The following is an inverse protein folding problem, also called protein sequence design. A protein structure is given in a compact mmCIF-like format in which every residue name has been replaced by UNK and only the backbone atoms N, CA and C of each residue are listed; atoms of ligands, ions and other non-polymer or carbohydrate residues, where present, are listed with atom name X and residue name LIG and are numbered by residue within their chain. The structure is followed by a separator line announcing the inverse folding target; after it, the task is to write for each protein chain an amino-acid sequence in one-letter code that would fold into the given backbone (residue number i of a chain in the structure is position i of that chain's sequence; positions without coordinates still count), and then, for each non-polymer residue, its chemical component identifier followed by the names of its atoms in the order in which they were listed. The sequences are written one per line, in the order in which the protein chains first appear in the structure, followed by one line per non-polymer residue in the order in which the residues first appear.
data_IF_907859169722
#
_entry.id   IF_907859169722
#
_cell.length_a   1.000
_cell.length_b   1.000
_cell.length_c   1.000
_cell.angle_alpha   90.00
_cell.angle_beta   90.00
_cell.angle_gamma   90.00
#
_symmetry.space_group_name_H-M   'P 1'
#
loop_
_entity.id
_entity.type
_entity.pdbx_description
1 polymer ?
#
# COMPACT_ATOMS: atom_id res chain seq x y z
N UNK A 1 1.24 -6.27 -16.11
CA UNK A 1 -0.18 -5.93 -15.49
C UNK A 1 0.20 -4.43 -14.88
N UNK A 2 1.34 -4.54 -14.09
CA UNK A 2 1.97 -3.12 -13.37
C UNK A 2 3.03 -3.04 -13.52
N UNK A 3 3.40 -1.54 -14.51
CA UNK A 3 4.73 -1.82 -13.98
C UNK A 3 5.33 -1.03 -13.38
N UNK A 4 6.27 -1.37 -12.07
CA UNK A 4 6.72 -0.92 -11.23
C UNK A 4 7.18 0.96 -11.34
N UNK A 5 7.99 1.32 -12.27
CA UNK A 5 7.99 2.86 -12.78
C UNK A 5 6.68 4.06 -12.62
N UNK A 6 5.47 2.80 -12.76
CA UNK A 6 3.99 3.55 -12.64
C UNK A 6 3.66 3.97 -11.61
N UNK A 7 3.99 3.03 -10.83
CA UNK A 7 3.50 2.94 -9.10
C UNK A 7 4.59 3.71 -7.93
N UNK A 8 5.28 3.58 -8.24
CA UNK A 8 6.49 4.73 -7.72
C UNK A 8 7.37 4.62 -8.59
N UNK A 9 7.10 6.24 -8.35
CA UNK A 9 8.67 6.88 -9.36
C UNK A 9 10.24 6.33 -8.94
N UNK A 10 10.60 6.43 -10.02
CA UNK A 10 12.12 6.26 -9.67
C UNK A 10 12.71 6.65 -9.21
N UNK A 11 12.88 7.85 -8.89
CA UNK A 11 13.76 8.94 -7.88
C UNK A 11 13.41 8.68 -6.47
N UNK A 12 11.74 8.48 -6.51
CA UNK A 12 11.51 8.31 -5.02
C UNK A 12 11.74 6.61 -4.52
N UNK A 13 11.92 5.45 -5.05
CA UNK A 13 12.00 4.52 -5.42
C UNK A 13 13.70 4.41 -5.15
N UNK A 14 14.61 5.33 -5.46
CA UNK A 14 15.82 5.11 -5.52
C UNK A 14 16.27 5.74 -4.47
N UNK A 15 15.73 6.55 -3.40
CA UNK A 15 15.65 7.84 -2.48
C UNK A 15 15.66 6.67 -0.98
N UNK A 16 14.92 5.63 -1.48
CA UNK A 16 14.72 4.86 0.13
C UNK A 16 15.43 4.21 0.46
N UNK A 17 16.39 4.13 1.89
CA UNK A 17 17.41 3.90 2.31
C UNK A 17 17.01 2.34 2.82
N UNK A 18 18.15 1.51 2.62
CA UNK A 18 17.63 -0.04 2.86
C UNK A 18 18.80 -0.20 4.04
N UNK A 19 20.43 0.33 3.49
CA UNK A 19 21.18 0.13 4.71
C UNK A 19 20.86 -0.65 6.31
N UNK A 20 20.01 0.43 7.10
CA UNK A 20 19.40 -0.03 8.15
C UNK A 20 18.85 -1.27 8.17
N UNK A 21 17.94 -1.69 7.39
CA UNK A 21 17.29 -2.93 7.12
C UNK A 21 18.55 -4.16 7.20
N UNK A 22 19.36 -4.06 6.03
CA UNK A 22 20.64 -4.80 5.67
C UNK A 22 21.45 -5.21 7.47
N UNK A 23 22.07 -4.16 8.46
CA UNK A 23 22.34 -4.08 9.33
C UNK A 23 21.94 -4.47 10.47
N UNK A 24 20.50 -4.33 10.54
CA UNK A 24 19.61 -5.32 11.73
C UNK A 24 19.72 -6.39 11.42
N UNK A 25 19.95 -7.05 12.55
CA UNK A 25 20.56 -8.55 12.66
C UNK A 25 19.15 -8.88 13.68
N UNK A 26 18.07 -8.70 14.10
CA UNK A 26 17.34 -9.52 14.44
C UNK A 26 15.78 -9.36 13.74
N UNK A 27 14.97 -9.86 13.96
CA UNK A 27 13.33 -9.96 12.86
C UNK A 27 12.85 -8.47 13.81
N UNK A 28 13.16 -8.25 15.02
CA UNK A 28 12.51 -7.10 15.77
C UNK A 28 13.26 -5.62 15.17
N UNK A 29 14.10 -5.94 15.03
CA UNK A 29 15.31 -4.45 14.87
C UNK A 29 14.69 -3.97 13.37
N UNK A 30 14.83 -5.06 12.61
CA UNK A 30 14.43 -4.77 11.33
C UNK A 30 12.64 -4.41 11.33
N UNK A 31 11.76 -4.96 12.23
CA UNK A 31 10.16 -4.60 12.42
C UNK A 31 10.49 -2.79 13.09
N UNK A 32 11.19 -2.22 13.42
CA UNK A 32 11.09 -1.33 14.58
C UNK A 32 11.58 0.09 13.61
N UNK A 33 12.30 -0.51 12.02
CA UNK A 33 12.62 0.37 11.20
C UNK A 33 11.25 0.63 10.24
N UNK A 34 10.40 -0.22 10.39
CA UNK A 34 8.79 0.27 9.38
C UNK A 34 8.53 1.48 9.65
N UNK A 35 7.71 2.21 8.87
CA UNK A 35 7.03 3.52 9.54
C UNK A 35 5.70 2.46 9.70
N UNK A 36 5.10 1.67 9.64
CA UNK A 36 4.12 0.81 9.68
C UNK A 36 4.85 -0.78 10.51
N UNK A 37 4.40 -0.39 11.58
CA UNK A 37 5.36 -1.69 12.64
C UNK A 37 4.17 -2.97 13.11
N UNK A 38 3.43 -2.84 12.99
CA UNK A 38 2.17 -3.56 13.46
C UNK A 38 1.61 -4.39 12.55
N UNK A 39 2.01 -4.47 10.80
CA UNK A 39 1.21 -5.04 9.77
C UNK A 39 1.31 -6.66 10.01
N UNK A 40 0.57 -7.38 10.09
CA UNK A 40 1.28 -9.13 10.03
C UNK A 40 1.32 -9.35 8.65
N UNK A 41 0.85 -8.82 7.45
CA UNK A 41 1.13 -8.98 5.94
C UNK A 41 2.51 -8.29 5.97
N UNK A 42 2.95 -6.99 6.32
CA UNK A 42 4.58 -6.73 5.91
C UNK A 42 5.33 -7.33 6.83
N UNK A 43 5.47 -7.52 8.32
CA UNK A 43 6.34 -8.80 8.87
C UNK A 43 6.12 -10.18 8.39
N UNK A 44 5.06 -10.51 7.90
CA UNK A 44 5.13 -11.74 7.19
C UNK A 44 6.35 -11.59 6.05
N UNK A 45 6.67 -10.97 5.23
CA UNK A 45 7.08 -10.82 3.99
C UNK A 45 8.12 -10.12 4.02
N UNK A 46 8.39 -9.51 5.32
CA UNK A 46 9.61 -8.77 6.15
C UNK A 46 10.90 -9.93 6.09
N UNK A 47 9.76 -11.16 7.15
CA UNK A 47 10.90 -12.01 7.64
C UNK A 47 11.13 -13.06 7.04
N UNK A 48 10.27 -13.46 5.65
CA UNK A 48 10.43 -14.09 4.39
C UNK A 48 11.83 -13.88 3.67
N UNK A 49 11.75 -12.80 3.50
CA UNK A 49 12.56 -11.98 2.57
C UNK A 49 14.15 -12.13 3.08
N UNK A 50 14.10 -12.31 4.24
CA UNK A 50 15.69 -12.65 5.21
C UNK A 50 15.87 -14.30 5.60
N UNK A 51 15.21 -14.21 5.42
CA UNK A 51 14.87 -16.21 6.42
C UNK A 51 15.67 -16.69 5.10
N UNK A 52 15.88 -16.91 4.05
CA UNK A 52 16.34 -17.96 3.10
C UNK A 52 17.62 -18.01 2.88
N UNK A 53 18.39 -17.34 3.39
CA UNK A 53 20.02 -17.45 3.50
C UNK A 53 20.59 -16.95 1.82
N UNK A 54 19.38 -16.32 0.90
CA UNK A 54 19.97 -15.76 -0.36
C UNK A 54 19.79 -14.72 -0.32
N UNK A 55 20.72 -14.07 -1.18
CA UNK A 55 20.73 -12.00 -0.90
C UNK A 55 19.97 -12.01 -1.01
N UNK A 56 19.46 -10.67 -0.21
CA UNK A 56 18.30 -9.75 -0.04
C UNK A 56 18.36 -9.08 -1.14
N UNK A 57 16.71 -9.36 -1.78
CA UNK A 57 16.40 -8.92 -2.99
C UNK A 57 16.17 -6.96 -2.15
N UNK A 58 16.92 -6.28 -2.85
CA UNK A 58 17.10 -5.19 -2.55
C UNK A 58 15.79 -4.42 -3.00
N UNK A 59 15.44 -4.68 -4.58
CA UNK A 59 13.53 -3.97 -5.13
C UNK A 59 12.98 -4.39 -4.32
N UNK A 60 12.68 -5.84 -3.71
CA UNK A 60 11.73 -6.19 -2.93
C UNK A 60 11.42 -5.49 -2.13
N UNK A 61 12.64 -5.38 -0.91
CA UNK A 61 12.41 -4.48 0.23
C UNK A 61 12.55 -3.12 -0.15
N UNK A 62 12.83 -2.48 -1.00
CA UNK A 62 12.08 -1.05 -1.42
C UNK A 62 10.92 -1.29 -1.37
N UNK A 63 10.42 -2.09 -2.26
CA UNK A 63 8.83 -2.10 -2.30
C UNK A 63 8.55 -2.40 -0.97
N UNK A 64 8.59 -3.77 -0.26
CA UNK A 64 8.25 -3.25 0.94
C UNK A 64 8.07 -2.24 1.85
N UNK A 65 9.19 -1.73 2.35
CA UNK A 65 9.49 -0.15 2.61
C UNK A 65 8.29 1.03 2.06
N UNK A 66 8.29 1.03 1.07
CA UNK A 66 7.18 1.86 0.39
C UNK A 66 6.11 1.57 0.42
N UNK A 67 5.48 0.15 0.55
CA UNK A 67 4.43 -0.17 1.02
C UNK A 67 3.77 0.20 2.45
N UNK A 68 4.98 0.02 3.06
CA UNK A 68 4.74 0.05 4.60
C UNK A 68 4.87 1.56 4.99
N UNK A 69 5.32 2.71 3.99
CA UNK A 69 5.05 4.03 3.86
C UNK A 69 3.45 4.38 3.34
N UNK A 70 3.14 3.65 2.62
CA UNK A 70 1.78 3.73 2.32
C UNK A 70 0.81 3.51 3.20
N UNK A 71 0.88 2.38 3.68
CA UNK A 71 0.30 2.07 5.44
C UNK A 71 0.03 3.23 6.22
N UNK A 72 1.16 3.35 6.69
CA UNK A 72 1.06 4.53 7.50
C UNK A 72 0.61 5.85 6.96
N UNK A 73 0.77 6.44 6.12
CA UNK A 73 -0.02 7.45 5.26
C UNK A 73 -1.14 7.24 5.76
N UNK A 74 -1.68 6.31 4.91
CA UNK A 74 -2.96 6.52 4.62
C UNK A 74 -3.69 6.06 6.66
N UNK A 75 -3.38 5.78 7.46
CA UNK A 75 -3.52 5.43 8.86
C UNK A 75 -3.92 7.03 9.17
N UNK A 76 -3.44 7.71 8.74
CA UNK A 76 -2.63 8.98 9.66
C UNK A 76 -3.15 10.65 8.68
N UNK A 77 -2.90 10.45 7.59
CA UNK A 77 -3.11 11.89 6.89
C UNK A 77 -4.27 12.06 6.84
N UNK A 78 -5.72 11.27 6.82
CA UNK A 78 -6.52 11.98 6.71
C UNK A 78 -6.74 12.68 8.11
N UNK A 79 -6.47 12.32 9.04
CA UNK A 79 -6.83 12.62 10.45
C UNK A 79 -5.79 13.67 10.92
N UNK A 80 -4.94 14.11 10.39
CA UNK A 80 -3.71 14.64 11.01
C UNK A 80 -4.26 15.97 9.98
N UNK A 81 -4.41 15.95 8.28
CA UNK A 81 -4.26 17.21 7.99
C UNK A 81 -5.21 18.11 7.93
N UNK A 82 -6.51 17.24 8.40
CA UNK A 82 -7.32 17.73 9.17
C UNK A 82 -7.64 18.56 10.34
N UNK A 83 -7.02 18.32 11.62
CA UNK A 83 -6.84 18.31 12.51
C UNK A 83 -6.09 19.33 12.99
N UNK A 84 -4.97 19.38 12.15
CA UNK A 84 -3.46 20.32 12.33
C UNK A 84 -4.50 21.78 13.04
N UNK A 85 -3.82 22.06 13.78
CA UNK A 85 -3.65 23.40 14.44
C UNK A 85 -3.10 24.28 13.79
N UNK A 86 -1.56 23.99 13.14
CA UNK A 86 -0.58 24.69 12.36
C UNK A 86 -0.57 24.35 11.27
N UNK A 87 1.07 24.06 10.78
CA UNK A 87 1.18 24.06 9.30
C UNK A 87 0.88 22.34 9.48
N UNK A 88 -0.17 21.47 8.38
CA UNK A 88 -0.16 20.65 8.35
C UNK A 88 0.54 19.16 7.65
N UNK A 89 1.09 19.78 6.83
CA UNK A 89 2.16 19.41 6.41
C UNK A 89 3.53 19.17 7.35
N UNK A 90 3.57 19.99 8.16
CA UNK A 90 4.81 19.84 8.94
C UNK A 90 3.77 18.94 10.26
N UNK A 91 2.92 18.58 10.68
CA UNK A 91 2.14 18.18 11.90
C UNK A 91 2.62 16.31 11.12
N UNK A 92 1.61 16.35 9.72
CA UNK A 92 2.08 14.81 9.43
C UNK A 92 3.14 14.49 8.74
N UNK A 93 4.67 14.93 8.58
CA UNK A 93 5.70 14.95 8.84
C UNK A 93 6.56 14.25 9.93
N UNK A 94 6.07 14.52 11.15
CA UNK A 94 6.25 14.46 12.53
C UNK A 94 5.77 13.09 12.31
N UNK A 95 4.36 12.84 12.51
CA UNK A 95 3.72 11.58 12.66
C UNK A 95 4.22 10.50 12.20
N UNK A 96 4.64 10.91 10.45
CA UNK A 96 5.30 9.66 9.73
C UNK A 96 6.42 9.31 9.62
N UNK A 97 6.98 9.68 10.69
CA UNK A 97 8.51 9.67 12.26
C UNK A 97 9.68 10.31 10.78
N UNK A 98 9.99 11.59 10.37
CA UNK A 98 10.92 11.99 9.49
C UNK A 98 12.01 11.15 9.14
N UNK A 99 12.15 10.73 10.10
CA UNK A 99 13.68 9.39 9.93
C UNK A 99 13.90 8.48 9.03
N UNK A 100 12.48 7.97 9.17
CA UNK A 100 12.08 6.90 8.99
C UNK A 100 11.71 6.81 7.37
N UNK A 101 11.02 7.86 7.05
CA UNK A 101 10.26 8.20 5.67
C UNK A 101 11.61 9.25 4.80
N UNK A 102 11.94 9.22 3.49
CA UNK A 102 13.09 10.23 2.97
C UNK A 102 11.63 11.17 2.21
N UNK A 103 12.25 12.15 2.10
CA UNK A 103 11.12 13.67 1.84
C UNK A 103 11.20 13.89 0.76
N UNK A 104 11.82 13.35 -0.45
CA UNK A 104 11.13 12.66 -1.99
C UNK A 104 9.82 12.15 -1.76
N UNK A 105 10.04 11.00 -0.95
CA UNK A 105 8.88 9.95 -1.06
C UNK A 105 7.69 10.97 -0.12
N UNK A 106 7.98 11.56 0.83
CA UNK A 106 6.62 12.01 1.96
C UNK A 106 6.22 13.13 0.77
N UNK A 107 7.09 14.16 0.16
CA UNK A 107 6.53 15.09 -0.74
C UNK A 107 5.66 14.52 -1.90
N UNK A 108 6.04 13.50 -2.35
CA UNK A 108 5.54 12.52 -3.66
C UNK A 108 4.17 12.05 -3.31
N UNK A 109 3.82 11.82 -2.28
CA UNK A 109 3.00 10.87 -1.13
C UNK A 109 1.82 12.24 -1.20
N UNK A 110 2.11 13.42 -0.88
CA UNK A 110 1.59 14.58 -0.80
C UNK A 110 0.99 15.06 -1.91
N UNK A 111 1.30 15.12 -2.82
CA UNK A 111 1.44 15.65 -3.82
C UNK A 111 0.49 14.51 -4.74
N UNK A 112 0.72 13.27 -4.48
CA UNK A 112 -0.22 12.54 -5.78
C UNK A 112 -1.74 11.80 -4.43
N UNK A 113 -1.67 12.17 -3.47
CA UNK A 113 -2.61 11.42 -2.65
C UNK A 113 -3.38 12.68 -1.68
N UNK A 114 -2.61 13.31 -1.96
CA UNK A 114 -4.04 14.67 -1.42
C UNK A 114 -3.94 15.80 -2.55
N UNK A 115 -5.88 16.49 -2.05
CA UNK A 115 -5.69 17.24 -3.12
C UNK A 115 -6.09 19.00 -2.17
N UNK A 116 -5.36 20.42 -3.24
CA UNK A 116 -5.66 21.20 -2.20
C UNK A 116 -6.37 22.37 -3.04
N UNK A 117 -7.70 22.43 -2.38
CA UNK A 117 -8.49 23.59 -2.95
C UNK A 117 -7.83 25.25 -3.12
N UNK A 118 -7.46 25.78 -4.12
CA UNK A 118 -7.03 27.47 -4.16
C UNK A 118 -6.51 27.88 -2.79
N UNK A 119 -5.96 28.44 -2.22
CA UNK A 119 -5.47 28.69 -0.60
C UNK A 119 -5.90 27.80 0.33
N UNK A 120 -6.48 26.64 -0.10
CA UNK A 120 -7.10 25.74 1.06
C UNK A 120 -5.73 24.96 1.67
N UNK A 121 -6.14 24.19 2.57
CA UNK A 121 -5.04 22.94 2.98
C UNK A 121 -5.06 21.85 2.28
N UNK A 122 -4.14 21.12 2.70
CA UNK A 122 -4.28 19.39 2.03
C UNK A 122 -5.18 18.87 2.55
N UNK A 123 -5.32 18.13 1.56
CA UNK A 123 -6.98 16.92 2.37
C UNK A 123 -6.90 15.63 1.29
N UNK A 124 -7.20 14.39 1.94
CA UNK A 124 -7.25 13.29 1.57
C UNK A 124 -8.90 13.08 1.10
N UNK A 125 -9.07 13.63 -0.26
CA UNK A 125 -10.81 13.56 -0.47
C UNK A 125 -10.79 11.78 -1.06
N UNK A 126 -12.55 11.28 -0.97
CA UNK A 126 -12.45 10.00 -1.29
C UNK A 126 -11.73 9.67 -2.85
N UNK A 127 -11.93 10.51 -3.99
CA UNK A 127 -11.11 9.94 -4.66
C UNK A 127 -9.68 9.83 -4.47
N UNK A 128 -9.09 10.46 -4.05
CA UNK A 128 -7.33 10.90 -3.60
C UNK A 128 -7.08 9.42 -2.37
N UNK A 129 -8.37 9.07 -1.64
CA UNK A 129 -8.48 7.81 -0.50
C UNK A 129 -8.64 6.03 -1.76
N UNK A 130 -8.94 6.59 -2.66
CA UNK A 130 -9.40 5.28 -3.58
C UNK A 130 -8.13 5.01 -4.38
N UNK A 131 -7.23 6.10 -4.78
CA UNK A 131 -6.17 5.98 -5.73
C UNK A 131 -5.41 5.90 -4.71
N UNK A 132 -5.14 5.47 -3.40
CA UNK A 132 -4.07 5.64 -2.72
C UNK A 132 -3.91 3.87 -2.38
N UNK A 133 -5.20 3.37 -2.25
CA UNK A 133 -5.85 2.07 -1.92
C UNK A 133 -5.45 1.31 -3.11
N UNK A 134 -5.75 1.33 -4.43
CA UNK A 134 -5.60 0.91 -5.27
C UNK A 134 -4.20 0.87 -5.77
N UNK A 135 -3.31 1.72 -5.38
CA UNK A 135 -1.59 2.09 -5.58
C UNK A 135 -1.28 0.87 -4.64
N UNK A 136 -1.28 0.57 -3.46
CA UNK A 136 -1.32 0.26 -2.39
C UNK A 136 -1.61 -1.47 -3.15
N UNK A 137 -3.03 -1.82 -3.21
CA UNK A 137 -3.09 -3.38 -3.46
C UNK A 137 -2.41 -3.44 -4.97
N UNK A 138 -1.95 -2.89 -5.90
CA UNK A 138 -1.38 -3.47 -6.73
C UNK A 138 0.52 -3.40 -6.61
N UNK A 139 0.90 -2.94 -4.98
CA UNK A 139 1.96 -3.10 -4.93
C UNK A 139 2.39 -4.44 -3.88
N UNK A 140 0.86 -4.45 -3.11
CA UNK A 140 1.07 -6.03 -2.25
C UNK A 140 1.08 -6.89 -3.93
N UNK A 141 0.23 -7.14 -4.36
CA UNK A 141 0.38 -8.29 -5.61
C UNK A 141 1.71 -8.36 -6.38
N UNK A 142 2.23 -7.27 -6.36
CA UNK A 142 3.60 -6.89 -6.90
C UNK A 142 4.66 -8.13 -5.90
N UNK A 143 4.50 -7.75 -4.76
CA UNK A 143 5.44 -8.44 -3.64
C UNK A 143 5.00 -9.95 -3.66
N UNK A 144 3.99 -10.30 -3.83
CA UNK A 144 2.67 -11.72 -3.27
C UNK A 144 3.48 -12.44 -5.14
N UNK A 145 4.02 -11.78 -5.49
CA UNK A 145 4.26 -12.51 -7.17
C UNK A 145 3.24 -12.91 -7.89
N UNK A 146 2.07 -11.58 -7.82
CA UNK A 146 0.67 -11.60 -8.49
C UNK A 146 -0.28 -12.79 -7.55
N UNK A 147 -0.27 -12.96 -6.19
CA UNK A 147 -1.05 -14.09 -5.67
C UNK A 147 -0.98 -13.74 -3.99
N UNK A 148 -2.14 -12.80 -4.00
CA UNK A 148 -1.88 -12.81 -2.68
C UNK A 148 -2.95 -13.01 -1.09
N UNK A 149 -2.70 -13.70 -0.03
CA UNK A 149 -3.96 -14.24 0.82
C UNK A 149 -4.81 -12.78 1.28
N UNK A 150 -5.95 -12.52 1.20
CA UNK A 150 -6.93 -11.71 1.50
C UNK A 150 -6.77 -11.11 3.02
N UNK A 151 -7.20 -12.26 3.77
CA UNK A 151 -7.32 -12.40 5.58
C UNK A 151 -6.48 -11.26 6.29
N UNK A 152 -5.25 -11.39 6.35
CA UNK A 152 -3.92 -10.88 6.87
C UNK A 152 -3.80 -9.22 6.39
N UNK A 153 -4.04 -8.93 5.02
CA UNK A 153 -4.19 -8.19 4.13
C UNK A 153 -5.06 -7.11 4.70
N UNK A 154 -6.56 -7.54 4.89
CA UNK A 154 -8.23 -7.39 5.35
C UNK A 154 -7.80 -6.60 6.91
N UNK A 155 -7.24 -7.22 7.75
CA UNK A 155 -7.07 -6.75 8.95
C UNK A 155 -5.81 -5.76 9.26
N UNK A 156 -4.75 -5.95 8.16
CA UNK A 156 -4.30 -4.66 8.43
C UNK A 156 -4.86 -3.37 7.99
N UNK A 157 -5.40 -3.49 7.29
CA UNK A 157 -5.98 -2.44 6.43
C UNK A 157 -7.44 -1.81 7.50
N UNK A 158 -7.79 -3.00 8.22
CA UNK A 158 -8.98 -2.77 9.02
C UNK A 158 -10.01 -2.82 8.09
N UNK A 159 -10.33 -3.35 6.63
CA UNK A 159 -11.02 -3.18 6.11
C UNK A 159 -11.77 -4.81 5.92
N UNK A 160 -13.17 -4.61 5.92
CA UNK A 160 -13.96 -6.14 5.76
C UNK A 160 -13.45 -7.09 4.62
N UNK A 161 -12.96 -8.71 4.98
CA UNK A 161 -12.43 -8.96 3.39
C UNK A 161 -13.37 -9.07 2.53
N UNK A 162 -14.40 -9.03 2.58
CA UNK A 162 -15.67 -8.70 1.49
C UNK A 162 -15.21 -7.92 0.57
N UNK A 163 -15.28 -5.97 0.89
CA UNK A 163 -14.58 -5.37 0.82
C UNK A 163 -13.67 -5.07 0.05
N UNK A 164 -12.60 -5.63 0.53
CA UNK A 164 -10.99 -6.15 0.36
C UNK A 164 -11.21 -6.80 -0.97
N UNK A 165 -11.57 -8.14 -0.97
CA UNK A 165 -12.25 -8.79 -2.35
C UNK A 165 -12.78 -8.21 -3.38
N UNK A 166 -14.02 -6.99 -2.98
CA UNK A 166 -14.15 -6.09 -4.72
C UNK A 166 -13.33 -5.36 -5.11
N UNK A 167 -12.04 -4.81 -4.09
CA UNK A 167 -11.38 -3.85 -4.45
C UNK A 167 -10.41 -5.03 -5.78
N UNK A 168 -9.92 -6.14 -5.07
CA UNK A 168 -9.32 -6.83 -5.94
C UNK A 168 -10.23 -7.31 -7.36
N UNK A 169 -10.99 -7.88 -7.24
CA UNK A 169 -11.86 -7.79 -8.41
C UNK A 169 -11.69 -6.75 -9.19
N UNK A 170 -11.72 -5.59 -8.85
CA UNK A 170 -11.85 -3.94 -10.08
C UNK A 170 -10.61 -3.81 -10.06
N UNK A 171 -9.74 -4.64 -9.86
CA UNK A 171 -7.94 -4.57 -10.24
C UNK A 171 -7.46 -5.81 -10.69
N UNK A 172 -8.69 -6.24 -11.34
CA UNK A 172 -8.93 -7.71 -12.57
C UNK A 172 -7.88 -8.79 -11.65
N UNK A 173 -8.27 -9.05 -10.25
CA UNK A 173 -7.58 -10.51 -9.89
C UNK A 173 -8.80 -11.25 -9.65
N UNK A 174 -8.99 -12.28 -10.04
CA UNK A 174 -9.61 -13.89 -9.52
C UNK A 174 -8.91 -13.97 -8.24
N UNK A 175 -10.35 -14.62 -7.57
CA UNK A 175 -10.61 -15.02 -6.41
C UNK A 175 -10.27 -16.93 -6.25
N UNK A 176 -9.60 -17.16 -5.91
CA UNK A 176 -9.29 -18.47 -5.34
C UNK A 176 -9.31 -18.46 -3.86
N UNK A 177 -9.82 -20.07 -3.74
CA UNK A 177 -9.78 -20.69 -2.59
C UNK A 177 -10.87 -20.34 -1.38
N UNK A 178 -11.07 -20.77 -0.56
CA UNK A 178 -12.26 -20.44 0.50
C UNK A 178 -12.14 -19.94 2.17
N UNK A 179 -12.60 -19.66 2.92
CA UNK A 179 -12.76 -19.41 4.27
C UNK A 179 -11.29 -18.69 4.27
N UNK A 180 -10.31 -18.94 5.32
CA UNK A 180 -9.11 -17.85 5.59
C UNK A 180 -7.90 -18.12 4.83
N UNK A 181 -7.96 -18.95 4.04
CA UNK A 181 -7.08 -19.30 2.62
C UNK A 181 -7.50 -18.32 1.14
N UNK A 182 -8.43 -17.86 1.68
CA UNK A 182 -9.03 -17.01 0.23
C UNK A 182 -7.78 -16.00 -0.45
N UNK A 183 -7.68 -16.16 -1.83
CA UNK A 183 -6.32 -15.48 -2.38
C UNK A 183 -6.81 -14.55 -3.35
N UNK A 184 -6.53 -13.24 -3.80
CA UNK A 184 -6.63 -12.47 -5.15
C UNK A 184 -5.44 -12.72 -6.19
N UNK A 185 -5.76 -13.72 -6.99
CA UNK A 185 -4.87 -13.79 -7.88
C UNK A 185 -4.91 -13.63 -9.59
N UNK A 186 -3.69 -12.48 -9.73
CA UNK A 186 -3.90 -11.70 -11.03
C UNK A 186 -3.03 -12.22 -12.35
N UNK A 187 -3.66 -13.24 -13.29
CA UNK A 187 -3.47 -13.77 -14.28
C UNK A 187 -2.84 -12.66 -15.44
N UNK A 188 -2.16 -13.28 -16.38
CA UNK A 188 -1.98 -12.79 -17.47
C UNK A 188 -2.40 -13.78 -18.70
N UNK A 189 -3.44 -13.35 -19.19
CA UNK A 189 -3.54 -12.14 -19.87
C UNK A 189 -4.84 -11.40 -19.21
N UNK A 190 -4.54 -9.99 -18.74
CA UNK A 190 -5.40 -9.40 -18.00
C UNK A 190 -7.11 -9.26 -17.97
N UNK A 191 -7.95 -10.03 -17.67
CA UNK A 191 -8.80 -9.97 -17.79
C UNK A 191 -9.93 -8.88 -16.40
N UNK A 192 -9.91 -7.64 -17.25
CA UNK A 192 -11.04 -7.08 -16.48
C UNK A 192 -12.42 -7.33 -16.11
N UNK A 193 -13.28 -7.60 -14.95
CA UNK A 193 -14.56 -7.44 -14.80
C UNK A 193 -15.63 -7.08 -15.80
N UNK A 194 -16.67 -7.60 -16.63
CA UNK A 194 -17.26 -7.14 -17.41
C UNK A 194 -18.18 -6.36 -16.99
N UNK A 195 -18.96 -5.15 -16.91
CA UNK A 195 -19.61 -4.79 -16.14
C UNK A 195 -20.84 -5.56 -16.36
N UNK A 196 -21.87 -5.68 -15.55
CA UNK A 196 -23.01 -6.35 -15.48
C UNK A 196 -24.26 -5.61 -16.21
N UNK A 197 -24.01 -5.88 -17.56
CA UNK A 197 -25.50 -5.36 -18.08
C UNK A 197 -26.82 -5.55 -17.07
N UNK A 198 -27.34 -4.32 -16.77
CA UNK A 198 -28.62 -4.15 -16.62
C UNK A 198 -30.22 -4.91 -17.41
N UNK A 199 -29.98 -5.79 -17.12
CA UNK A 199 -31.61 -6.52 -18.31
C UNK A 199 -32.77 -5.77 -17.80
N UNK A 200 -33.38 -4.81 -18.84
CA UNK A 200 -34.45 -4.60 -17.82
C UNK A 200 -35.74 -5.32 -18.24
N UNK A 201 -36.18 -5.89 -16.81
CA UNK A 201 -36.99 -6.46 -16.81
C UNK A 201 -38.53 -5.79 -17.86
N UNK A 202 -38.71 -6.49 -18.75
CA UNK A 202 -39.86 -6.50 -19.87
C UNK A 202 -41.05 -6.30 -18.95
N UNK A 203 -41.94 -5.33 -18.67
CA UNK A 203 -43.38 -4.78 -18.32
C UNK A 203 -44.06 -6.03 -19.39
N UNK A 204 -44.80 -6.79 -18.40
CA UNK A 204 -46.52 -7.23 -18.94
C UNK A 204 -47.23 -6.33 -17.95
#
# INVERSE_FOLDING_TARGET
AYPLANVIPPAEFTSISIQPFLAATTPEDRRALLPHRHSIWINGRLRALFANGESVSKSKLKCLIYVSTLFAFRQTASHTLSKATGDPRAALRERLDSATVPDLVFDGLLERFTETARGGRPTVTSQTETKLFTYLLALCLRIDAFSTVILPLANDLKISPVKLTTYFKSLGCKIQGTGDERRAVLTVPLEFPKPRSMTKRGGK
#
